data_IF_272261153552
#
_entry.id   IF_272261153552
#
_cell.length_a   1.000
_cell.length_b   1.000
_cell.length_c   1.000
_cell.angle_alpha   90.00
_cell.angle_beta   90.00
_cell.angle_gamma   90.00
#
_symmetry.space_group_name_H-M   'P 1'
#
loop_
_entity.id
_entity.type
_entity.pdbx_description
1 polymer ?
#
# COMPACT_ATOMS: atom_id res chain seq x y z
N UNK A 1 24.38 27.15 7.14
CA UNK A 1 24.08 25.07 7.25
C UNK A 1 22.94 25.77 6.25
N UNK A 2 23.11 24.85 5.12
CA UNK A 2 21.59 24.17 4.32
C UNK A 2 20.26 24.03 5.11
N UNK A 3 19.30 24.88 4.58
CA UNK A 3 18.32 24.72 5.52
C UNK A 3 17.71 23.28 5.21
N UNK A 4 17.27 22.80 6.07
CA UNK A 4 16.89 21.45 6.49
C UNK A 4 15.75 21.12 5.84
N UNK A 5 14.95 20.26 5.15
CA UNK A 5 13.80 20.31 4.34
C UNK A 5 12.73 19.83 5.50
N UNK A 6 11.79 21.01 5.44
CA UNK A 6 11.18 21.20 6.87
C UNK A 6 9.53 20.42 6.34
N UNK A 7 9.44 20.00 4.94
CA UNK A 7 8.42 19.12 4.53
C UNK A 7 8.95 18.40 3.87
N UNK A 8 8.52 17.04 4.30
CA UNK A 8 8.81 15.81 3.44
C UNK A 8 8.09 15.47 1.96
N UNK A 9 7.60 16.30 1.33
CA UNK A 9 6.68 16.39 0.12
C UNK A 9 7.52 16.71 -0.69
N UNK A 10 8.76 17.83 -0.57
CA UNK A 10 9.17 18.80 -1.21
C UNK A 10 10.83 18.35 -1.57
N UNK A 11 11.35 17.60 -1.38
CA UNK A 11 12.79 16.74 -0.90
C UNK A 11 12.53 15.87 -1.82
N UNK A 12 14.22 15.06 -2.86
CA UNK A 12 14.57 14.08 -3.16
C UNK A 12 15.34 13.72 -2.40
N UNK A 13 15.15 12.10 -2.12
CA UNK A 13 15.87 11.13 -1.10
C UNK A 13 16.62 10.57 -2.19
N UNK A 14 18.08 10.80 -1.25
CA UNK A 14 19.50 9.88 -1.72
C UNK A 14 18.76 8.14 -1.95
N UNK A 15 18.70 7.52 -2.72
CA UNK A 15 18.03 5.63 -2.59
C UNK A 15 19.20 5.02 -2.81
N UNK A 16 20.42 5.49 -3.80
CA UNK A 16 21.26 4.86 -4.25
C UNK A 16 22.47 5.66 -4.58
N UNK A 17 23.77 5.06 -4.10
CA UNK A 17 24.83 5.92 -4.37
C UNK A 17 25.82 4.90 -4.36
N UNK A 18 27.20 5.23 -5.20
CA UNK A 18 28.65 3.98 -5.33
C UNK A 18 29.67 5.38 -5.65
N UNK A 19 30.76 4.90 -5.23
CA UNK A 19 32.03 5.10 -5.79
C UNK A 19 32.97 4.47 -4.62
N UNK A 20 34.31 5.25 -5.18
CA UNK A 20 35.31 4.66 -4.48
C UNK A 20 36.05 6.11 -4.47
N UNK A 21 36.76 6.72 -3.22
CA UNK A 21 37.95 7.46 -2.27
C UNK A 21 39.02 7.55 -3.47
N UNK A 22 39.75 8.89 -3.67
CA UNK A 22 40.79 8.71 -3.91
C UNK A 22 41.75 8.91 -3.26
N UNK A 23 41.54 9.09 -1.94
CA UNK A 23 42.35 8.96 -0.26
C UNK A 23 42.67 8.33 0.06
N UNK A 24 41.73 7.01 -0.07
CA UNK A 24 41.45 5.89 0.75
C UNK A 24 40.91 4.28 -0.06
N UNK A 25 41.57 3.22 0.27
CA UNK A 25 40.89 2.39 -0.79
C UNK A 25 39.57 1.83 0.32
N UNK A 26 39.67 1.99 1.52
CA UNK A 26 38.43 1.66 2.60
C UNK A 26 37.40 2.51 2.83
N UNK A 27 37.24 4.04 1.92
CA UNK A 27 35.96 5.05 1.57
C UNK A 27 35.56 4.67 0.56
N UNK A 28 34.45 4.03 1.16
CA UNK A 28 33.29 3.88 -0.44
C UNK A 28 31.88 5.30 -0.42
N UNK A 29 31.47 5.20 -1.25
CA UNK A 29 30.44 5.93 -1.46
C UNK A 29 29.14 5.79 -1.30
N UNK A 30 28.84 4.32 -0.67
CA UNK A 30 27.68 3.67 -0.68
C UNK A 30 26.92 4.19 0.10
N UNK A 31 26.92 5.10 0.84
CA UNK A 31 25.87 5.14 2.24
C UNK A 31 25.42 6.61 1.85
N UNK A 32 23.83 6.50 2.22
CA UNK A 32 22.70 7.11 2.30
C UNK A 32 22.31 8.18 3.41
N UNK A 33 23.22 8.04 4.22
CA UNK A 33 22.61 8.40 5.66
C UNK A 33 23.39 10.15 5.66
N UNK A 34 24.11 10.06 4.94
CA UNK A 34 25.04 11.13 4.95
C UNK A 34 24.27 12.62 4.94
N UNK A 35 25.03 14.21 4.61
CA UNK A 35 24.29 15.11 4.92
C UNK A 35 23.39 15.59 3.32
N UNK A 36 23.89 14.73 2.69
CA UNK A 36 23.37 14.96 1.43
C UNK A 36 22.06 13.98 1.18
N UNK A 37 21.80 13.47 2.15
CA UNK A 37 20.61 12.20 2.16
C UNK A 37 19.33 12.59 1.48
N UNK A 38 19.13 14.15 1.71
CA UNK A 38 18.06 15.22 0.95
C UNK A 38 18.26 16.06 0.29
N UNK A 39 17.84 16.02 -1.21
CA UNK A 39 17.97 17.34 -1.61
C UNK A 39 17.07 18.33 -1.58
N UNK A 40 16.53 19.72 -1.40
CA UNK A 40 15.84 20.39 -2.04
C UNK A 40 15.38 20.79 -3.41
N UNK A 41 13.86 20.84 -3.41
CA UNK A 41 13.78 21.11 -5.13
C UNK A 41 13.97 22.20 -5.60
N UNK A 42 14.69 22.61 -6.68
CA UNK A 42 14.68 23.84 -7.37
C UNK A 42 16.51 24.25 -6.64
N UNK A 43 16.65 23.89 -5.65
CA UNK A 43 18.11 24.00 -4.55
C UNK A 43 19.07 23.61 -5.50
N UNK A 44 20.34 24.27 -6.01
CA UNK A 44 21.30 23.48 -6.90
C UNK A 44 21.05 22.76 -7.77
N UNK A 45 22.12 22.16 -8.01
CA UNK A 45 22.35 21.58 -9.36
C UNK A 45 21.33 20.07 -9.34
N UNK A 46 20.89 19.39 -8.38
CA UNK A 46 20.11 18.30 -8.18
C UNK A 46 18.63 18.40 -8.30
N UNK A 47 18.72 19.53 -7.29
CA UNK A 47 17.08 19.98 -7.29
C UNK A 47 16.63 21.34 -8.30
N UNK A 48 17.91 21.84 -8.92
CA UNK A 48 17.14 22.76 -9.90
C UNK A 48 17.38 21.85 -11.14
N UNK A 49 17.61 20.81 -11.63
CA UNK A 49 17.08 19.47 -12.57
C UNK A 49 15.73 18.91 -12.37
N UNK A 50 15.53 18.26 -10.92
CA UNK A 50 14.35 17.78 -10.84
C UNK A 50 13.04 18.79 -11.33
N UNK A 51 13.04 20.26 -10.72
CA UNK A 51 12.07 21.58 -11.15
C UNK A 51 12.09 21.43 -12.52
N UNK A 52 13.26 21.53 -13.43
CA UNK A 52 13.39 22.06 -14.66
C UNK A 52 13.22 20.60 -15.35
N UNK A 53 13.58 19.89 -15.46
CA UNK A 53 12.95 18.56 -16.03
C UNK A 53 14.30 18.37 -17.10
N UNK A 54 15.78 19.10 -16.94
CA UNK A 54 16.68 19.53 -17.97
C UNK A 54 17.73 18.70 -17.54
N UNK A 55 18.52 17.85 -18.17
CA UNK A 55 19.97 17.77 -18.14
C UNK A 55 21.42 18.86 -17.57
N UNK A 56 21.98 18.23 -16.68
CA UNK A 56 23.23 19.60 -15.89
C UNK A 56 24.10 18.53 -16.60
N UNK A 57 25.14 19.18 -17.38
CA UNK A 57 26.27 18.66 -17.73
C UNK A 57 27.14 19.86 -17.36
N UNK A 58 28.60 19.83 -16.23
CA UNK A 58 29.92 20.35 -16.16
C UNK A 58 30.55 19.60 -16.45
N UNK A 59 31.90 20.19 -18.16
CA UNK A 59 32.76 19.12 -18.60
C UNK A 59 34.06 19.77 -17.35
N UNK A 60 34.18 20.64 -16.92
CA UNK A 60 35.05 21.51 -16.02
C UNK A 60 34.51 22.13 -14.61
N UNK A 61 34.68 21.24 -13.38
CA UNK A 61 34.07 21.58 -12.31
C UNK A 61 34.83 22.94 -11.63
N UNK A 62 35.98 22.86 -12.02
CA UNK A 62 36.63 23.73 -11.30
C UNK A 62 36.46 25.31 -11.48
N UNK A 63 36.69 25.24 -12.79
CA UNK A 63 35.89 26.68 -13.45
C UNK A 63 34.46 27.04 -13.23
N UNK A 64 33.74 25.92 -12.64
CA UNK A 64 32.50 26.72 -12.79
C UNK A 64 31.83 26.42 -11.08
N UNK A 65 32.41 27.17 -10.09
CA UNK A 65 32.14 26.93 -8.42
C UNK A 65 30.96 27.15 -8.22
N UNK A 66 29.91 28.01 -8.31
CA UNK A 66 28.57 28.33 -7.86
C UNK A 66 27.63 26.61 -7.47
N UNK A 67 27.79 25.71 -8.40
CA UNK A 67 26.78 24.50 -8.03
C UNK A 67 27.76 23.47 -7.02
N UNK A 68 28.68 24.45 -6.62
CA UNK A 68 29.42 23.33 -5.43
C UNK A 68 29.46 23.11 -4.01
N UNK A 69 28.50 22.66 -3.20
CA UNK A 69 28.37 22.44 -2.32
C UNK A 69 28.98 21.78 -1.16
N UNK A 70 30.35 21.44 -1.47
CA UNK A 70 31.44 21.04 -1.10
C UNK A 70 33.31 21.16 -2.03
N UNK A 71 33.44 22.17 -1.76
CA UNK A 71 34.63 22.88 -3.19
C UNK A 71 35.59 21.94 -2.44
N UNK A 72 36.00 21.69 -1.05
CA UNK A 72 37.43 21.34 -0.82
C UNK A 72 37.26 19.27 -0.96
N UNK A 73 36.02 19.03 -0.91
CA UNK A 73 35.65 17.75 -1.73
C UNK A 73 36.09 17.22 -3.10
N UNK A 74 35.36 18.21 -3.76
CA UNK A 74 35.38 17.84 -5.28
C UNK A 74 37.42 18.30 -5.46
N UNK A 75 37.78 18.94 -4.79
CA UNK A 75 39.66 18.93 -5.18
C UNK A 75 40.40 17.81 -4.43
N UNK A 76 39.83 17.72 -2.93
CA UNK A 76 40.41 16.61 -2.65
C UNK A 76 40.46 14.94 -3.21
N UNK A 77 38.83 14.93 -3.73
CA UNK A 77 38.82 13.75 -4.60
C UNK A 77 38.99 13.98 -6.18
N UNK A 78 40.00 14.58 -6.99
CA UNK A 78 40.09 15.22 -7.87
C UNK A 78 38.94 14.80 -8.78
N UNK A 79 37.98 15.51 -8.30
CA UNK A 79 36.76 15.99 -9.53
C UNK A 79 37.06 16.77 -10.23
N UNK A 80 36.72 16.18 -11.84
CA UNK A 80 36.66 17.57 -13.09
C UNK A 80 35.40 17.37 -13.76
N UNK A 81 34.87 16.46 -13.89
CA UNK A 81 33.11 16.73 -14.21
C UNK A 81 31.98 16.34 -13.46
N UNK A 82 30.94 16.66 -14.08
CA UNK A 82 29.86 16.44 -13.56
C UNK A 82 28.88 15.98 -14.59
N UNK A 83 27.54 15.08 -14.30
CA UNK A 83 26.77 14.84 -15.47
C UNK A 83 25.53 14.43 -14.50
N UNK A 84 24.57 14.82 -14.65
CA UNK A 84 23.32 14.73 -14.44
C UNK A 84 22.07 15.01 -15.16
N UNK A 85 21.30 13.69 -14.82
CA UNK A 85 20.01 13.61 -15.67
C UNK A 85 19.02 13.57 -15.05
N UNK A 86 17.69 13.53 -14.98
CA UNK A 86 16.38 13.57 -14.67
C UNK A 86 15.70 12.34 -15.10
N UNK A 87 15.14 11.67 -14.03
CA UNK A 87 14.20 9.86 -14.54
C UNK A 87 13.15 10.93 -14.54
N UNK A 88 12.77 10.90 -15.91
CA UNK A 88 11.56 11.69 -16.52
C UNK A 88 10.73 10.30 -16.90
N UNK A 89 9.83 10.23 -16.77
CA UNK A 89 8.73 9.96 -17.62
C UNK A 89 7.51 10.57 -17.47
N UNK A 90 7.17 10.67 -19.25
CA UNK A 90 5.88 11.08 -19.22
C UNK A 90 6.22 12.70 -19.40
N UNK A 91 5.84 13.60 -18.14
CA UNK A 91 5.71 15.07 -18.05
C UNK A 91 6.01 15.24 -16.96
N UNK A 92 6.29 13.75 -16.19
CA UNK A 92 6.69 14.05 -14.46
C UNK A 92 8.43 13.48 -14.43
N UNK A 93 8.79 14.26 -13.25
CA UNK A 93 10.74 13.99 -13.78
C UNK A 93 10.49 13.14 -11.87
N UNK A 94 10.80 11.75 -11.95
CA UNK A 94 10.53 11.07 -10.63
C UNK A 94 11.89 11.00 -9.42
N UNK A 95 12.78 11.51 -10.10
CA UNK A 95 13.94 11.85 -9.39
C UNK A 95 14.97 12.49 -10.47
N UNK A 96 16.81 11.94 -9.96
CA UNK A 96 17.65 12.68 -10.76
C UNK A 96 19.06 11.39 -10.16
N UNK A 97 19.17 10.88 -11.74
CA UNK A 97 20.67 10.34 -11.82
C UNK A 97 22.04 11.44 -11.68
N UNK A 98 23.00 10.96 -11.22
CA UNK A 98 23.83 12.03 -10.79
C UNK A 98 25.60 11.50 -10.54
N UNK A 99 26.26 11.76 -11.74
CA UNK A 99 28.09 11.14 -11.96
C UNK A 99 28.82 12.56 -11.79
N UNK A 100 29.60 11.91 -10.79
CA UNK A 100 30.97 12.92 -10.58
C UNK A 100 32.11 11.80 -11.44
N UNK A 101 33.02 12.54 -11.99
CA UNK A 101 33.85 11.73 -12.69
C UNK A 101 35.23 12.91 -12.54
N UNK A 102 36.40 12.08 -12.31
CA UNK A 102 37.76 12.56 -12.05
C UNK A 102 38.35 12.78 -13.86
N UNK A 103 37.68 12.25 -15.50
CA UNK A 103 38.12 12.44 -16.46
C UNK A 103 36.72 13.43 -16.82
N UNK A 104 37.05 14.17 -17.81
CA UNK A 104 36.44 14.59 -18.93
C UNK A 104 35.36 13.32 -19.26
N UNK A 105 34.02 13.62 -19.37
CA UNK A 105 33.13 12.35 -19.66
C UNK A 105 32.96 12.86 -21.39
N UNK A 106 32.97 11.43 -21.76
CA UNK A 106 32.78 11.39 -23.50
C UNK A 106 31.59 11.37 -23.38
N UNK A 107 31.08 11.77 -24.85
CA UNK A 107 30.06 11.81 -25.64
C UNK A 107 29.21 10.64 -26.02
N UNK A 108 29.80 9.10 -25.81
CA UNK A 108 29.35 8.06 -25.81
C UNK A 108 28.95 7.34 -24.42
N UNK A 109 29.78 8.27 -23.50
CA UNK A 109 29.29 7.98 -21.86
C UNK A 109 28.25 8.91 -21.81
N UNK A 110 28.02 9.81 -21.65
CA UNK A 110 26.70 10.46 -21.91
C UNK A 110 25.53 9.88 -22.66
N UNK A 111 25.91 9.44 -23.53
CA UNK A 111 24.54 8.89 -24.84
C UNK A 111 24.08 7.24 -23.49
N UNK A 112 24.86 7.36 -23.36
CA UNK A 112 25.00 5.82 -22.28
C UNK A 112 24.26 5.64 -21.26
N UNK A 113 24.65 6.99 -20.61
CA UNK A 113 23.90 6.72 -19.29
C UNK A 113 22.05 7.91 -19.40
N UNK A 114 22.10 8.10 -20.46
CA UNK A 114 20.96 8.91 -20.75
C UNK A 114 19.59 7.77 -21.12
N UNK A 115 20.35 6.76 -22.12
CA UNK A 115 19.59 5.63 -22.04
C UNK A 115 19.22 4.67 -20.74
N UNK A 116 20.24 4.80 -20.24
CA UNK A 116 19.99 3.82 -18.75
C UNK A 116 19.02 5.00 -17.77
N UNK A 117 18.70 6.18 -18.21
CA UNK A 117 18.14 7.37 -16.87
C UNK A 117 16.60 7.09 -17.45
N UNK A 118 16.03 6.80 -19.17
CA UNK A 118 15.26 6.75 -19.51
C UNK A 118 15.02 5.15 -18.70
N UNK A 119 15.53 3.98 -19.49
CA UNK A 119 15.35 2.81 -18.52
C UNK A 119 14.65 2.59 -16.76
N UNK A 120 15.74 3.36 -15.98
CA UNK A 120 15.07 3.39 -15.02
C UNK A 120 13.99 4.20 -14.28
N UNK A 121 14.10 5.60 -15.21
CA UNK A 121 12.35 6.21 -14.96
C UNK A 121 11.34 5.24 -15.54
N UNK A 122 11.29 4.69 -16.54
CA UNK A 122 9.77 3.66 -16.71
C UNK A 122 10.03 2.90 -16.08
N UNK A 123 11.26 2.03 -15.30
CA UNK A 123 11.13 1.17 -14.19
C UNK A 123 10.22 1.53 -12.77
N UNK A 124 11.09 2.76 -12.43
CA UNK A 124 9.84 3.20 -11.10
C UNK A 124 8.82 3.79 -11.29
N UNK A 125 8.54 3.93 -12.51
CA UNK A 125 6.95 4.17 -13.25
C UNK A 125 6.08 3.41 -13.21
N UNK A 126 6.97 2.19 -13.84
CA UNK A 126 5.51 0.65 -13.80
C UNK A 126 5.67 0.32 -12.16
N UNK A 127 7.15 0.39 -11.51
CA UNK A 127 6.58 -0.29 -10.23
C UNK A 127 5.71 0.78 -9.36
N UNK A 128 5.58 2.14 -8.94
CA UNK A 128 4.61 2.57 -8.47
C UNK A 128 3.31 2.20 -9.27
N UNK A 129 3.28 2.06 -10.61
CA UNK A 129 1.64 1.94 -10.93
C UNK A 129 1.27 0.28 -10.65
N UNK A 130 2.41 -0.24 -10.43
CA UNK A 130 1.61 -1.74 -9.30
C UNK A 130 1.31 -1.61 -7.81
N UNK A 131 1.96 -0.73 -7.66
CA UNK A 131 1.78 -0.79 -6.41
C UNK A 131 0.68 -0.56 -5.93
N UNK A 132 0.04 1.15 -6.96
CA UNK A 132 -1.26 1.80 -6.86
C UNK A 132 -2.49 0.70 -7.68
N UNK A 133 -2.00 0.07 -8.22
CA UNK A 133 -3.36 -1.06 -8.55
C UNK A 133 -3.43 -2.01 -7.24
N UNK A 134 -2.60 -2.35 -6.71
CA UNK A 134 -2.38 -3.30 -5.78
C UNK A 134 -3.14 -2.69 -4.54
N UNK A 135 -2.97 -1.57 -4.28
CA UNK A 135 -3.90 -0.54 -3.17
C UNK A 135 -5.47 -0.78 -3.46
N UNK A 136 -6.13 -0.05 -4.93
CA UNK A 136 -6.82 0.30 -5.21
C UNK A 136 -7.85 -1.51 -5.54
N UNK A 137 -7.09 -2.28 -5.77
CA UNK A 137 -7.72 -3.85 -5.64
C UNK A 137 -8.38 -3.94 -4.67
N UNK A 138 -7.24 -3.90 -3.45
CA UNK A 138 -7.62 -4.60 -1.94
C UNK A 138 -8.63 -3.49 -1.31
N UNK A 139 -8.71 -2.24 -1.51
CA UNK A 139 -9.56 -1.40 -1.48
C UNK A 139 -10.99 -1.70 -1.85
N UNK A 140 -10.93 -1.90 -3.32
CA UNK A 140 -12.02 -2.55 -3.63
C UNK A 140 -12.98 -3.76 -3.71
N UNK A 141 -11.72 -4.46 -2.90
CA UNK A 141 -11.89 -6.02 -2.21
C UNK A 141 -13.07 -5.57 -1.11
N UNK A 142 -12.51 -4.90 -0.61
CA UNK A 142 -12.98 -4.60 1.06
C UNK A 142 -14.52 -3.97 0.97
N UNK A 143 -14.26 -2.97 0.06
CA UNK A 143 -15.68 -2.44 -0.08
C UNK A 143 -16.74 -3.69 -0.90
N UNK A 144 -16.58 -4.16 -1.42
CA UNK A 144 -17.36 -5.47 -2.41
C UNK A 144 -17.62 -6.33 -0.72
N UNK A 145 -16.98 -6.69 -0.40
CA UNK A 145 -17.22 -7.52 1.45
C UNK A 145 -18.26 -6.50 2.23
N UNK A 146 -17.92 -5.27 2.36
CA UNK A 146 -18.52 -4.87 3.08
C UNK A 146 -20.10 -4.59 2.44
N UNK A 147 -20.23 -4.38 0.91
CA UNK A 147 -21.67 -4.62 0.56
C UNK A 147 -22.04 -5.57 0.09
N UNK A 148 -21.46 -6.76 0.19
CA UNK A 148 -21.81 -7.83 -0.04
C UNK A 148 -22.50 -8.37 1.54
N UNK A 149 -22.14 -7.76 2.52
CA UNK A 149 -22.45 -7.99 3.95
C UNK A 149 -23.83 -7.37 3.67
N UNK A 150 -23.89 -5.90 3.63
CA UNK A 150 -24.86 -4.50 3.67
C UNK A 150 -26.20 -5.49 2.51
N UNK A 151 -25.82 -6.08 1.35
CA UNK A 151 -26.48 -6.27 0.97
C UNK A 151 -27.44 -7.70 0.97
N UNK A 152 -26.25 -8.20 1.18
CA UNK A 152 -26.70 -10.22 2.64
C UNK A 152 -27.79 -9.22 2.98
N UNK A 153 -27.43 -8.11 4.15
CA UNK A 153 -28.73 -7.63 5.27
C UNK A 153 -29.82 -7.37 4.81
N UNK A 154 -29.78 -6.60 3.60
CA UNK A 154 -31.02 -5.83 2.60
C UNK A 154 -32.08 -6.70 1.65
N UNK A 155 -31.21 -7.91 1.23
CA UNK A 155 -32.16 -8.65 0.25
C UNK A 155 -33.25 -9.49 0.83
N UNK A 156 -33.38 -9.87 1.55
CA UNK A 156 -34.71 -10.55 2.50
C UNK A 156 -34.58 -9.37 3.63
N UNK A 157 -35.81 -8.95 2.88
CA UNK A 157 -36.88 -7.76 3.63
C UNK A 157 -37.73 -8.38 4.50
N UNK A 158 -38.63 -7.67 5.14
CA UNK A 158 -39.87 -7.60 6.28
C UNK A 158 -40.50 -8.93 5.51
N UNK A 159 -40.91 -9.95 6.75
CA UNK A 159 -41.61 -10.92 6.37
C UNK A 159 -43.05 -9.84 6.02
N UNK A 160 -43.11 -10.20 4.38
CA UNK A 160 -44.51 -9.57 3.97
C UNK A 160 -45.50 -10.57 3.77
N UNK A 161 -46.49 -10.96 4.20
CA UNK A 161 -47.84 -11.20 3.71
C UNK A 161 -48.95 -11.29 5.03
N UNK A 162 -50.01 -11.65 4.31
CA UNK A 162 -51.21 -11.88 5.25
C UNK A 162 -52.03 -12.97 5.61
N UNK A 163 -51.61 -14.01 5.47
CA UNK A 163 -52.17 -15.41 5.35
C UNK A 163 -52.06 -16.08 6.73
N UNK A 164 -53.47 -16.97 6.96
CA UNK A 164 -52.79 -17.67 8.31
C UNK A 164 -52.19 -18.03 8.79
N UNK A 165 -51.20 -18.80 7.86
CA UNK A 165 -49.83 -19.64 8.18
C UNK A 165 -49.02 -18.31 8.46
N UNK A 166 -48.95 -17.52 7.99
CA UNK A 166 -47.50 -16.70 7.95
C UNK A 166 -48.38 -15.67 9.87
N UNK A 167 -49.44 -15.40 9.59
CA UNK A 167 -49.91 -14.72 11.13
C UNK A 167 -49.31 -15.61 12.30
N UNK A 168 -49.79 -16.96 12.22
CA UNK A 168 -49.55 -18.06 12.93
C UNK A 168 -47.71 -18.51 13.37
N UNK A 169 -46.88 -18.28 12.06
CA UNK A 169 -45.44 -17.81 12.40
C UNK A 169 -44.98 -16.72 12.78
N UNK A 170 -45.97 -15.85 12.67
CA UNK A 170 -45.49 -14.61 13.23
C UNK A 170 -45.69 -14.46 14.91
N UNK A 171 -46.64 -14.87 15.26
CA UNK A 171 -47.36 -15.25 16.75
C UNK A 171 -45.89 -16.21 17.70
N UNK A 172 -45.31 -17.38 16.88
CA UNK A 172 -44.62 -18.18 17.18
C UNK A 172 -43.19 -17.38 17.62
N UNK A 173 -43.08 -16.58 16.33
CA UNK A 173 -41.56 -15.83 16.96
C UNK A 173 -42.07 -15.02 17.96
N UNK A 174 -43.07 -13.80 17.92
CA UNK A 174 -43.52 -13.40 19.25
C UNK A 174 -43.60 -13.69 20.14
N UNK A 175 -43.80 -15.42 20.60
CA UNK A 175 -43.50 -16.00 21.83
C UNK A 175 -41.93 -16.03 22.22
N UNK A 176 -41.44 -16.74 21.12
CA UNK A 176 -39.86 -16.97 21.36
C UNK A 176 -38.45 -16.09 21.53
N UNK A 177 -39.02 -15.06 20.59
CA UNK A 177 -38.18 -13.95 20.31
C UNK A 177 -37.43 -13.20 21.58
N UNK A 178 -38.30 -12.67 22.71
CA UNK A 178 -37.63 -12.71 23.90
C UNK A 178 -37.01 -13.45 24.64
N UNK A 179 -36.42 -14.89 24.68
CA UNK A 179 -36.18 -15.76 25.38
C UNK A 179 -34.63 -16.23 25.10
N UNK A 180 -33.82 -16.57 25.52
CA UNK A 180 -32.69 -17.19 25.43
C UNK A 180 -32.37 -18.14 24.90
N UNK A 181 -33.45 -18.58 24.72
CA UNK A 181 -33.41 -20.86 23.75
C UNK A 181 -33.13 -20.49 22.71
N UNK A 182 -32.64 -21.66 22.60
CA UNK A 182 -32.49 -22.34 21.01
C UNK A 182 -33.56 -22.66 20.27
N UNK A 183 -33.47 -21.76 19.18
CA UNK A 183 -34.66 -22.16 17.82
C UNK A 183 -34.32 -23.11 16.69
N UNK A 184 -35.27 -23.86 16.80
CA UNK A 184 -35.14 -25.22 15.45
C UNK A 184 -36.12 -24.19 14.45
N UNK A 185 -36.07 -24.33 13.33
CA UNK A 185 -36.65 -23.57 11.92
C UNK A 185 -36.43 -24.95 11.19
N UNK A 186 -37.90 -25.07 11.16
CA UNK A 186 -38.10 -26.39 9.66
C UNK A 186 -38.99 -25.82 9.08
N UNK A 187 -38.58 -26.78 7.40
CA UNK A 187 -39.15 -26.56 6.19
C UNK A 187 -38.28 -26.55 4.54
N UNK A 188 -39.27 -26.83 3.51
CA UNK A 188 -38.34 -27.33 2.71
C UNK A 188 -37.15 -25.92 2.11
N UNK A 189 -36.75 -26.83 0.95
CA UNK A 189 -35.72 -25.48 0.27
C UNK A 189 -36.53 -24.55 0.08
N UNK A 190 -35.47 -23.06 0.08
CA UNK A 190 -36.95 -21.87 -0.85
C UNK A 190 -37.66 -21.36 0.26
N UNK A 191 -38.06 -22.03 1.65
CA UNK A 191 -39.40 -21.57 1.72
C UNK A 191 -39.08 -20.22 2.53
N UNK A 192 -37.79 -19.57 2.28
CA UNK A 192 -37.47 -18.28 3.27
C UNK A 192 -37.36 -18.43 4.75
N UNK A 193 -36.75 -19.91 5.33
CA UNK A 193 -36.40 -20.23 6.57
C UNK A 193 -35.36 -18.81 7.12
N UNK A 194 -34.50 -18.26 6.60
CA UNK A 194 -33.66 -17.05 6.67
C UNK A 194 -34.67 -15.80 6.86
N UNK A 195 -35.70 -15.34 6.64
CA UNK A 195 -36.54 -14.35 7.13
C UNK A 195 -37.07 -14.63 8.39
N UNK A 196 -37.46 -16.18 8.32
CA UNK A 196 -37.94 -15.79 9.92
C UNK A 196 -36.90 -16.03 10.71
N UNK A 197 -35.45 -16.26 10.57
CA UNK A 197 -34.37 -16.40 11.81
C UNK A 197 -34.17 -14.86 11.80
N UNK A 198 -34.11 -13.88 11.17
CA UNK A 198 -33.94 -12.74 10.76
C UNK A 198 -34.78 -12.04 11.80
N UNK A 199 -36.01 -12.16 11.33
CA UNK A 199 -37.30 -11.59 12.28
C UNK A 199 -37.28 -12.27 13.91
N UNK A 200 -36.56 -13.51 13.94
CA UNK A 200 -36.40 -14.08 15.24
C UNK A 200 -35.04 -12.95 16.19
N UNK A 201 -33.97 -12.20 15.21
CA UNK A 201 -33.44 -12.17 15.88
C UNK A 201 -33.45 -10.06 16.11
N UNK A 202 -34.51 -9.71 15.19
CA UNK A 202 -34.90 -8.37 14.81
C UNK A 202 -36.15 -8.09 16.22
N UNK A 203 -37.19 -9.25 17.01
CA UNK A 203 -37.60 -9.32 18.20
C UNK A 203 -37.11 -9.49 19.15
N UNK A 204 -35.37 -10.19 19.11
CA UNK A 204 -35.16 -10.62 20.53
C UNK A 204 -34.33 -9.31 21.12
N UNK A 205 -34.30 -9.58 22.25
CA UNK A 205 -33.16 -8.59 23.45
C UNK A 205 -32.10 -8.53 22.80
N UNK A 206 -31.37 -9.07 21.65
CA UNK A 206 -30.21 -9.28 21.10
C UNK A 206 -30.46 -8.65 19.36
N UNK A 207 -31.28 -7.91 19.27
CA UNK A 207 -31.59 -7.03 18.21
C UNK A 207 -30.53 -6.20 17.93
N UNK A 208 -29.88 -5.58 18.61
CA UNK A 208 -28.76 -4.52 18.87
C UNK A 208 -27.14 -4.69 18.17
N UNK A 209 -26.96 -6.35 18.62
CA UNK A 209 -26.50 -7.04 18.01
C UNK A 209 -26.22 -7.71 16.74
N UNK A 210 -24.88 -7.72 16.27
CA UNK A 210 -24.77 -8.27 15.13
C UNK A 210 -25.46 -9.99 14.95
N UNK A 211 -25.95 -10.38 13.60
CA UNK A 211 -26.73 -11.53 13.54
C UNK A 211 -25.67 -12.04 12.50
N UNK A 212 -24.73 -13.42 13.38
CA UNK A 212 -23.87 -14.42 12.72
C UNK A 212 -24.34 -15.29 11.78
N UNK A 213 -24.61 -15.27 10.91
CA UNK A 213 -24.95 -16.45 9.89
C UNK A 213 -23.73 -17.33 9.73
N UNK A 214 -24.16 -18.47 9.90
CA UNK A 214 -23.14 -19.91 9.32
C UNK A 214 -23.58 -20.95 8.66
N UNK A 215 -22.96 -21.53 7.73
CA UNK A 215 -23.61 -22.35 6.91
C UNK A 215 -22.74 -23.66 7.33
N UNK A 216 -23.32 -24.24 8.17
CA UNK A 216 -22.65 -25.88 8.44
C UNK A 216 -22.00 -26.51 7.35
N UNK A 217 -23.42 -26.86 6.64
CA UNK A 217 -22.46 -27.88 5.62
C UNK A 217 -21.56 -27.19 4.56
N UNK A 218 -21.13 -26.14 4.93
CA UNK A 218 -19.77 -25.71 4.19
C UNK A 218 -18.55 -25.11 4.77
N UNK A 219 -18.74 -25.35 6.44
CA UNK A 219 -17.77 -25.87 7.04
C UNK A 219 -17.49 -27.27 7.15
N UNK A 220 -15.61 -27.89 6.94
CA UNK A 220 -15.49 -29.14 7.52
C UNK A 220 -15.13 -29.11 9.09
N UNK A 221 -15.43 -30.50 9.13
CA UNK A 221 -15.81 -30.63 10.61
C UNK A 221 -14.47 -30.00 11.17
N UNK A 222 -13.43 -30.34 10.42
CA UNK A 222 -12.16 -30.06 11.22
C UNK A 222 -11.81 -28.37 11.82
N UNK A 223 -12.14 -27.72 10.52
CA UNK A 223 -12.21 -26.11 10.63
C UNK A 223 -13.39 -25.48 11.33
N UNK A 224 -14.16 -26.07 12.27
CA UNK A 224 -14.97 -25.58 13.39
C UNK A 224 -14.66 -24.62 14.14
N UNK A 225 -13.92 -24.88 14.80
CA UNK A 225 -13.17 -24.66 16.14
C UNK A 225 -12.61 -23.11 15.62
N UNK A 226 -11.53 -23.15 14.71
CA UNK A 226 -11.16 -22.17 13.69
C UNK A 226 -12.08 -21.11 13.31
N UNK A 227 -13.15 -21.69 13.46
CA UNK A 227 -13.98 -20.75 11.78
C UNK A 227 -14.58 -19.25 13.48
N UNK A 228 -15.42 -20.00 14.08
CA UNK A 228 -15.62 -19.54 15.37
C UNK A 228 -15.11 -19.12 16.56
N UNK A 229 -14.44 -19.94 16.75
CA UNK A 229 -13.20 -19.23 18.24
C UNK A 229 -12.16 -18.48 17.51
N UNK A 230 -11.81 -18.33 16.30
CA UNK A 230 -10.71 -17.87 15.46
C UNK A 230 -9.03 -19.12 16.32
N UNK A 231 -8.21 -18.12 15.44
CA UNK A 231 -7.08 -19.31 16.08
C UNK A 231 -5.78 -18.53 16.19
N UNK A 232 -4.79 -18.43 16.92
CA UNK A 232 -3.16 -17.94 17.03
C UNK A 232 -2.65 -18.52 15.87
N UNK A 233 -1.30 -17.63 15.34
CA UNK A 233 -0.77 -18.61 14.83
C UNK A 233 0.50 -19.51 14.85
N UNK A 234 0.21 -20.71 14.43
CA UNK A 234 0.66 -21.92 14.40
C UNK A 234 -0.43 -23.34 15.21
N UNK A 235 -1.63 -22.96 15.97
CA UNK A 235 -2.51 -23.45 16.55
C UNK A 235 -2.49 -24.96 15.74
N UNK A 236 -2.32 -24.70 14.31
CA UNK A 236 -2.52 -26.37 13.46
C UNK A 236 -1.40 -25.93 12.14
N UNK A 237 -1.25 -27.49 11.56
CA UNK A 237 -0.32 -27.19 10.38
C UNK A 237 -1.52 -26.30 9.09
N UNK A 238 -1.01 -25.26 8.88
CA UNK A 238 -1.54 -24.10 7.79
C UNK A 238 -1.55 -22.94 8.59
N UNK A 239 -2.14 -22.77 10.00
CA UNK A 239 -2.24 -21.79 10.39
C UNK A 239 -1.18 -20.65 10.48
N UNK A 240 -0.97 -20.05 9.26
CA UNK A 240 -0.10 -19.24 8.91
C UNK A 240 0.21 -17.98 9.27
N UNK A 241 -0.85 -17.22 10.18
CA UNK A 241 -1.32 -15.94 10.67
C UNK A 241 -2.08 -15.94 12.13
N UNK A 242 -2.72 -15.23 12.44
CA UNK A 242 -3.49 -15.10 13.60
C UNK A 242 -4.85 -14.61 12.93
N UNK A 243 -6.26 -15.17 13.10
CA UNK A 243 -7.47 -15.12 12.67
C UNK A 243 -8.43 -14.97 13.60
N UNK A 244 -9.11 -13.63 13.80
CA UNK A 244 -10.22 -13.69 14.90
C UNK A 244 -11.65 -14.76 14.54
N UNK A 245 -11.87 -15.09 15.75
CA UNK A 245 -13.05 -16.27 15.37
C UNK A 245 -14.42 -15.09 14.75
N UNK A 246 -15.55 -15.85 14.44
CA UNK A 246 -17.16 -15.09 13.65
C UNK A 246 -17.90 -14.83 15.42
N UNK A 247 -17.42 -15.42 16.49
CA UNK A 247 -17.60 -14.89 18.14
C UNK A 247 -17.21 -13.60 18.55
N UNK A 248 -16.35 -13.62 17.93
CA UNK A 248 -15.46 -12.44 18.51
C UNK A 248 -15.69 -10.51 17.95
N UNK A 249 -16.82 -11.17 16.66
CA UNK A 249 -17.10 -10.01 15.97
C UNK A 249 -17.95 -9.36 16.44
#
# INVERSE_FOLDING_TARGET
>A
MAVECSDRTQCLHLVASYGHSHQSDDLHWERLDGNFRRMPMGVRKIGHMATSGKAVQIDDVTADSHWIARPDWVSAEAIQSFFGLPLRYRDETLGVLAMFSRSPMHASCREWLRMIADHLAAAIANARSLDEIDKLKSRLEQENEYLREEVGVATFGELVGNSPALQLISRQIDLVAPTDTSVLILGESGTGKELIARELHRRSNRANRPLIKVNCAAVPRELYESEFFGHSKGAFTGALRDRAGRFEL
#
